data_IF_421045928858
#
_entry.id   IF_421045928858
#
_cell.length_a   1.000
_cell.length_b   1.000
_cell.length_c   1.000
_cell.angle_alpha   90.00
_cell.angle_beta   90.00
_cell.angle_gamma   90.00
#
_symmetry.space_group_name_H-M   'P 1'
#
loop_
_entity.id
_entity.type
_entity.pdbx_description
1 polymer ?
#
# COMPACT_ATOMS: atom_id res chain seq x y z
N UNK A 1 7.26 37.98 9.67
CA UNK A 1 6.91 36.93 10.34
C UNK A 1 7.99 35.92 10.78
N UNK A 2 8.28 35.26 12.40
CA UNK A 2 9.42 34.89 12.70
C UNK A 2 8.80 33.21 12.35
N UNK A 3 9.70 32.30 11.77
CA UNK A 3 8.80 31.10 11.49
C UNK A 3 9.68 30.20 13.08
N UNK A 4 9.07 29.75 13.49
CA UNK A 4 9.24 28.69 14.52
C UNK A 4 9.89 27.24 14.64
N UNK A 5 10.23 27.34 13.08
CA UNK A 5 10.97 26.32 12.05
C UNK A 5 12.46 26.14 12.58
N UNK A 6 12.68 25.32 13.88
CA UNK A 6 14.22 24.79 14.07
C UNK A 6 14.83 23.75 13.38
N UNK A 7 15.69 24.59 12.24
CA UNK A 7 16.78 24.03 11.70
C UNK A 7 17.14 22.66 12.32
N UNK A 8 17.69 22.75 13.79
CA UNK A 8 18.74 21.79 14.43
C UNK A 8 17.88 20.63 15.03
N UNK A 9 16.29 20.39 14.57
CA UNK A 9 15.56 19.14 15.39
C UNK A 9 16.03 17.90 13.99
N UNK A 10 16.90 17.20 14.71
CA UNK A 10 17.69 16.11 13.86
C UNK A 10 16.25 15.35 13.74
N UNK A 11 14.75 15.57 14.47
CA UNK A 11 14.14 14.32 14.16
C UNK A 11 13.46 15.13 12.61
N UNK A 12 13.73 15.55 11.80
CA UNK A 12 13.06 16.44 10.54
C UNK A 12 13.88 15.83 9.74
N UNK A 13 15.16 14.88 9.88
CA UNK A 13 16.00 14.37 8.97
C UNK A 13 15.47 12.95 8.73
N UNK A 14 14.64 12.59 9.60
CA UNK A 14 14.61 11.45 9.58
C UNK A 14 12.98 11.34 9.08
N UNK A 15 12.47 9.96 9.61
CA UNK A 15 10.85 9.25 9.11
C UNK A 15 10.12 10.43 10.08
N UNK A 16 8.91 10.61 8.68
CA UNK A 16 7.93 11.50 9.53
C UNK A 16 7.29 10.96 10.90
N UNK A 17 6.99 9.53 10.24
CA UNK A 17 6.42 8.85 11.97
C UNK A 17 7.23 8.67 12.64
N UNK A 18 8.31 9.14 13.02
CA UNK A 18 8.91 9.38 14.12
C UNK A 18 9.32 10.62 14.90
N UNK A 19 8.38 11.44 14.29
CA UNK A 19 8.45 13.32 14.64
C UNK A 19 7.50 13.13 15.53
N UNK A 20 7.81 14.04 16.67
CA UNK A 20 6.59 14.43 17.78
C UNK A 20 5.20 15.12 17.06
N UNK A 21 5.00 15.36 15.97
CA UNK A 21 4.43 16.61 15.58
C UNK A 21 3.55 15.60 14.61
N UNK A 22 3.85 14.15 14.44
CA UNK A 22 3.10 13.41 13.22
C UNK A 22 1.93 12.73 14.03
N UNK A 23 1.12 13.19 12.99
CA UNK A 23 -0.49 12.53 13.47
C UNK A 23 -1.09 12.49 14.50
N UNK A 24 -0.82 12.79 15.83
CA UNK A 24 -1.15 12.96 16.68
C UNK A 24 -2.12 11.37 17.54
N UNK A 25 -1.89 10.16 16.95
CA UNK A 25 -2.85 9.08 17.16
C UNK A 25 -4.11 9.32 16.52
N UNK A 26 -4.03 10.01 15.21
CA UNK A 26 -5.48 10.20 14.68
C UNK A 26 -5.64 8.95 13.20
N UNK A 27 -7.09 8.19 13.16
CA UNK A 27 -6.63 7.50 11.84
C UNK A 27 -6.07 7.72 10.64
N UNK A 28 -5.05 7.19 9.96
CA UNK A 28 -4.29 8.25 8.38
C UNK A 28 -5.42 6.80 8.04
N UNK A 29 -5.42 7.43 6.61
CA UNK A 29 -6.15 7.22 5.01
C UNK A 29 -5.19 6.21 4.34
N UNK A 30 -5.94 5.17 3.67
CA UNK A 30 -5.11 4.31 2.86
C UNK A 30 -4.18 4.61 1.91
N UNK A 31 -4.37 6.31 1.53
CA UNK A 31 -4.00 6.75 0.61
C UNK A 31 -2.32 7.38 1.55
N UNK A 32 -2.68 7.83 2.91
CA UNK A 32 -1.69 8.10 3.38
C UNK A 32 -0.85 6.91 4.10
N UNK A 33 -0.66 5.99 4.65
CA UNK A 33 -0.85 4.57 4.72
C UNK A 33 -0.02 4.15 3.64
N UNK A 34 -0.18 4.38 2.19
CA UNK A 34 0.33 3.94 0.86
C UNK A 34 2.01 5.08 0.29
N UNK A 35 1.41 6.46 0.89
CA UNK A 35 2.35 7.40 0.70
C UNK A 35 3.55 7.12 1.59
N UNK A 36 3.44 6.85 3.31
CA UNK A 36 4.44 5.80 3.75
C UNK A 36 4.88 5.08 3.70
N UNK A 37 4.64 3.85 3.33
CA UNK A 37 5.11 2.75 2.77
C UNK A 37 5.94 3.19 1.92
N UNK A 38 5.56 3.95 0.29
CA UNK A 38 6.54 4.14 -0.95
C UNK A 38 7.72 4.80 -0.04
N UNK A 39 7.48 5.77 0.35
CA UNK A 39 8.85 6.64 0.60
C UNK A 39 9.86 5.98 1.82
N UNK A 40 9.35 5.08 2.63
CA UNK A 40 9.77 4.62 3.43
C UNK A 40 9.68 5.10 4.85
N UNK A 41 8.21 6.19 4.62
CA UNK A 41 7.94 6.79 6.05
C UNK A 41 8.84 8.14 6.07
N UNK A 42 9.44 8.60 4.89
CA UNK A 42 10.01 10.12 4.86
C UNK A 42 8.62 11.32 4.40
N UNK A 43 7.99 10.53 3.52
CA UNK A 43 6.49 11.53 3.67
C UNK A 43 5.29 10.93 3.57
N UNK A 44 4.38 11.46 4.45
CA UNK A 44 3.20 10.75 4.23
C UNK A 44 1.83 11.19 3.04
N UNK A 45 2.07 12.06 2.76
CA UNK A 45 1.74 12.44 1.64
C UNK A 45 1.91 12.92 -0.34
N UNK A 46 2.97 11.92 -0.22
CA UNK A 46 3.42 11.95 -1.67
C UNK A 46 2.02 11.81 -2.58
N UNK A 47 1.45 10.92 -2.51
CA UNK A 47 0.06 10.37 -3.48
C UNK A 47 -0.94 11.13 -3.16
N UNK A 48 -0.68 12.63 -2.05
CA UNK A 48 -1.84 13.49 -2.02
C UNK A 48 -2.89 13.18 -1.06
N UNK A 49 -4.03 13.49 -1.31
CA UNK A 49 -4.82 13.63 0.08
C UNK A 49 -6.27 13.22 -0.33
N UNK A 50 -6.60 12.59 -1.75
CA UNK A 50 -7.79 12.23 -2.48
C UNK A 50 -7.63 10.54 -1.65
N UNK A 51 -8.57 9.81 -1.41
CA UNK A 51 -8.83 8.55 -0.45
C UNK A 51 -8.86 7.99 -1.70
N UNK A 52 -9.05 7.83 -3.12
CA UNK A 52 -9.48 7.10 -3.96
C UNK A 52 -7.96 6.47 -4.66
N UNK A 53 -7.20 7.08 -4.63
CA UNK A 53 -5.83 6.50 -4.71
C UNK A 53 -5.49 5.22 -3.37
N UNK A 54 -6.16 5.41 -2.32
CA UNK A 54 -5.47 4.31 -1.51
C UNK A 54 -6.29 2.99 -1.55
N UNK A 55 -7.96 3.76 -2.32
CA UNK A 55 -8.79 2.22 -2.68
C UNK A 55 -8.78 2.12 -3.69
N UNK A 56 -7.76 2.64 -4.57
CA UNK A 56 -7.05 1.94 -6.14
C UNK A 56 -6.28 0.88 -5.89
N UNK A 57 -5.22 1.41 -4.83
CA UNK A 57 -3.91 0.49 -4.59
C UNK A 57 -4.57 -0.74 -4.16
N UNK A 58 -5.35 -1.08 -3.46
CA UNK A 58 -5.79 -2.07 -2.25
C UNK A 58 -6.55 -2.91 -3.09
N UNK A 59 -7.40 -2.05 -4.25
CA UNK A 59 -8.26 -2.87 -5.44
C UNK A 59 -7.42 -3.96 -6.51
N UNK A 60 -6.30 -2.91 -6.37
CA UNK A 60 -5.45 -4.00 -7.28
C UNK A 60 -4.39 -4.46 -6.88
N UNK A 61 -4.17 -4.86 -5.63
CA UNK A 61 -3.28 -5.55 -5.03
C UNK A 61 -4.65 -6.99 -4.68
N UNK A 62 -5.76 -6.96 -3.97
CA UNK A 62 -6.50 -7.93 -4.20
C UNK A 62 -6.79 -8.54 -5.59
N UNK A 63 -7.37 -7.78 -6.17
CA UNK A 63 -7.49 -8.22 -8.06
C UNK A 63 -6.02 -9.08 -8.07
N UNK A 64 -4.69 -8.63 -7.71
CA UNK A 64 -3.26 -9.12 -8.04
C UNK A 64 -3.68 -10.52 -7.80
N UNK A 65 -4.17 -10.77 -6.34
CA UNK A 65 -3.98 -11.96 -5.61
C UNK A 65 -5.22 -12.92 -5.95
N UNK A 66 -6.04 -12.43 -6.26
CA UNK A 66 -7.67 -13.41 -6.68
C UNK A 66 -7.12 -13.90 -8.38
N UNK A 67 -6.85 -13.62 -9.42
CA UNK A 67 -6.10 -13.52 -10.45
C UNK A 67 -4.92 -14.50 -10.58
N UNK A 68 -3.96 -13.95 -10.11
CA UNK A 68 -2.69 -15.02 -9.86
C UNK A 68 -3.04 -15.90 -8.82
N UNK A 69 -4.10 -16.19 -8.09
CA UNK A 69 -4.37 -17.48 -7.19
C UNK A 69 -4.87 -18.40 -8.45
N UNK A 70 -5.96 -17.86 -8.94
CA UNK A 70 -6.77 -18.48 -10.06
C UNK A 70 -6.11 -19.03 -11.03
N UNK A 71 -5.04 -17.97 -12.10
CA UNK A 71 -4.60 -18.42 -12.64
C UNK A 71 -3.30 -19.80 -12.48
N UNK A 72 -3.46 -19.68 -11.08
CA UNK A 72 -2.16 -20.71 -10.53
C UNK A 72 -2.89 -22.28 -10.30
N UNK A 73 -4.17 -22.19 -9.67
CA UNK A 73 -5.19 -23.19 -9.60
C UNK A 73 -5.11 -23.89 -10.93
N UNK A 74 -5.35 -23.13 -11.97
CA UNK A 74 -6.15 -23.53 -13.41
C UNK A 74 -4.98 -24.29 -14.59
N UNK A 75 -4.28 -23.31 -14.12
CA UNK A 75 -3.13 -23.65 -15.35
C UNK A 75 -1.72 -24.35 -15.07
N UNK A 76 -1.43 -23.97 -13.62
CA UNK A 76 -0.20 -24.75 -12.60
C UNK A 76 -0.19 -26.14 -12.69
N UNK A 77 -1.44 -26.80 -12.03
CA UNK A 77 -1.82 -27.73 -11.75
C UNK A 77 -2.64 -28.07 -13.03
N UNK A 78 -1.71 -27.94 -14.17
CA UNK A 78 -2.28 -28.34 -16.00
C UNK A 78 -2.78 -29.93 -15.28
N UNK A 79 -1.64 -30.84 -15.36
CA UNK A 79 -2.30 -32.23 -14.77
C UNK A 79 -3.63 -32.46 -14.17
N UNK A 80 -4.13 -31.96 -13.38
CA UNK A 80 -5.37 -31.80 -12.81
C UNK A 80 -6.68 -31.34 -13.89
N UNK A 81 -6.35 -30.12 -14.09
CA UNK A 81 -7.44 -29.39 -15.29
C UNK A 81 -7.47 -30.68 -16.06
N UNK A 82 -6.68 -30.62 -16.84
CA UNK A 82 -6.44 -32.11 -18.44
C UNK A 82 -7.48 -33.29 -17.48
N UNK A 83 -7.01 -33.93 -15.97
CA UNK A 83 -8.05 -34.78 -15.89
C UNK A 83 -9.42 -34.54 -15.69
N UNK A 84 -10.03 -33.17 -14.85
CA UNK A 84 -11.15 -33.07 -15.07
C UNK A 84 -12.27 -32.62 -15.98
N UNK A 85 -11.13 -31.91 -16.93
CA UNK A 85 -11.95 -31.85 -18.05
C UNK A 85 -11.73 -33.13 -19.19
N UNK A 86 -11.24 -34.51 -19.07
CA UNK A 86 -11.36 -35.19 -19.49
C UNK A 86 -12.79 -35.80 -18.74
N UNK A 87 -13.12 -36.29 -17.69
CA UNK A 87 -14.28 -36.35 -16.51
C UNK A 87 -15.29 -36.08 -17.30
N UNK A 88 -15.93 -34.52 -17.88
CA UNK A 88 -16.85 -33.95 -18.55
C UNK A 88 -16.92 -34.30 -19.68
N UNK A 89 -15.80 -35.08 -20.27
CA UNK A 89 -16.22 -35.39 -21.86
C UNK A 89 -16.51 -37.22 -22.13
#
# INVERSE_FOLDING_TARGET
>A
MRTDFEFRNGALLGPVVFRPTFNQFEPISATQAWSLFFTASQEDNVLGYNREIGRFLNGTILAVILFGGAWTLLFKNSYLVWQLLQQLG
#
